data_IF_550232108231
#
_entry.id   IF_550232108231
#
_cell.length_a   1.000
_cell.length_b   1.000
_cell.length_c   1.000
_cell.angle_alpha   90.00
_cell.angle_beta   90.00
_cell.angle_gamma   90.00
#
_symmetry.space_group_name_H-M   'P 1'
#
loop_
_entity.id
_entity.type
_entity.pdbx_description
1 polymer ?
#
# COMPACT_ATOMS: atom_id res chain seq x y z
N UNK A 1 -9.23 -9.24 28.58
CA UNK A 1 -7.63 -8.14 28.81
C UNK A 1 -8.28 -6.98 29.06
N UNK A 2 -8.84 -6.07 29.11
CA UNK A 2 -9.34 -4.81 28.48
C UNK A 2 -8.21 -3.51 29.81
N UNK A 3 -7.64 -3.20 29.15
CA UNK A 3 -6.49 -1.94 29.56
C UNK A 3 -7.60 -0.64 29.71
N UNK A 4 -7.98 -0.13 30.82
CA UNK A 4 -8.51 1.37 30.53
C UNK A 4 -7.55 2.38 30.04
N UNK A 5 -8.34 2.88 28.88
CA UNK A 5 -7.67 3.91 27.92
C UNK A 5 -7.52 2.99 26.23
N UNK A 6 -7.37 4.03 25.59
CA UNK A 6 -7.34 3.72 24.04
C UNK A 6 -5.74 3.28 23.81
N UNK A 7 -5.52 2.27 23.69
CA UNK A 7 -3.86 2.13 23.58
C UNK A 7 -3.97 1.70 21.73
N UNK A 8 -4.59 1.68 21.15
CA UNK A 8 -4.49 1.61 19.75
C UNK A 8 -4.19 -0.15 19.33
N UNK A 9 -4.35 -0.33 17.82
CA UNK A 9 -4.56 -1.71 17.37
C UNK A 9 -2.76 -2.10 17.92
N UNK A 10 -1.92 -2.23 17.74
CA UNK A 10 -0.19 -3.00 17.93
C UNK A 10 -0.52 -3.27 18.94
N UNK A 11 -0.55 -2.22 20.05
CA UNK A 11 -0.94 -2.58 21.63
C UNK A 11 -1.60 -3.97 22.06
N UNK A 12 -2.90 -3.33 21.56
CA UNK A 12 -4.03 -5.41 21.37
C UNK A 12 -2.80 -6.52 20.85
N UNK A 13 -2.81 -6.56 19.75
CA UNK A 13 -1.37 -7.23 18.73
C UNK A 13 -0.50 -7.81 19.60
N UNK A 14 0.14 -6.82 20.30
CA UNK A 14 1.71 -7.50 21.22
C UNK A 14 0.96 -7.91 22.43
N UNK A 15 -0.25 -7.72 23.09
CA UNK A 15 -0.42 -8.11 24.88
C UNK A 15 -1.50 -10.29 23.58
N UNK A 16 -2.16 -9.36 22.51
CA UNK A 16 -2.13 -11.00 21.81
C UNK A 16 -1.08 -12.36 21.46
N UNK A 17 0.04 -11.40 21.19
CA UNK A 17 0.82 -12.40 20.78
C UNK A 17 1.40 -12.71 22.28
N UNK A 18 1.62 -12.25 23.57
CA UNK A 18 2.36 -12.94 24.25
C UNK A 18 1.38 -14.67 25.51
N UNK A 19 0.00 -14.52 25.05
CA UNK A 19 -0.73 -16.02 24.97
C UNK A 19 -0.57 -16.69 23.72
N UNK A 20 0.04 -16.74 22.69
CA UNK A 20 -0.10 -17.37 21.56
C UNK A 20 0.80 -18.55 21.56
N UNK A 21 0.00 -19.53 21.28
CA UNK A 21 0.74 -20.84 21.90
C UNK A 21 1.16 -21.63 20.42
N UNK A 22 0.32 -21.17 19.58
CA UNK A 22 -0.02 -22.17 18.45
C UNK A 22 1.13 -21.75 17.08
N UNK A 23 1.61 -22.44 16.53
CA UNK A 23 3.01 -22.35 15.63
C UNK A 23 2.94 -21.52 14.40
N UNK A 24 1.54 -21.21 14.00
CA UNK A 24 1.46 -20.25 13.02
C UNK A 24 0.19 -19.39 13.68
N UNK A 25 0.22 -17.88 13.40
CA UNK A 25 -0.92 -16.93 14.24
C UNK A 25 -1.30 -16.12 12.42
N UNK A 26 -2.47 -15.87 12.47
CA UNK A 26 -3.20 -15.55 11.45
C UNK A 26 -3.72 -14.04 11.86
N UNK A 27 -3.86 -13.16 11.21
CA UNK A 27 -4.01 -11.56 11.34
C UNK A 27 -5.35 -11.32 10.59
N UNK A 28 -6.25 -10.53 10.79
CA UNK A 28 -7.29 -10.41 10.00
C UNK A 28 -8.04 -8.93 10.91
N UNK A 29 -8.46 -7.94 9.79
CA UNK A 29 -8.79 -6.97 10.35
C UNK A 29 -10.54 -7.37 10.71
N UNK A 30 -10.91 -6.34 11.60
CA UNK A 30 -12.53 -7.20 12.26
C UNK A 30 -13.55 -6.50 11.51
N UNK A 31 -13.21 -5.83 10.28
CA UNK A 31 -14.66 -5.38 9.42
C UNK A 31 -14.06 -6.06 8.15
N UNK A 32 -13.48 -7.12 8.01
CA UNK A 32 -13.37 -8.01 7.01
C UNK A 32 -14.12 -9.78 6.68
N UNK A 33 -14.73 -9.95 6.13
CA UNK A 33 -15.06 -11.31 5.63
C UNK A 33 -13.54 -12.57 4.76
N UNK A 34 -13.42 -13.09 5.65
CA UNK A 34 -12.35 -13.78 4.99
C UNK A 34 -13.06 -15.26 4.31
N UNK A 35 -12.50 -15.72 3.08
CA UNK A 35 -13.21 -16.68 2.67
C UNK A 35 -12.62 -18.29 3.16
N UNK A 36 -14.36 -18.99 3.29
CA UNK A 36 -13.48 -20.34 3.66
C UNK A 36 -12.83 -21.20 3.85
N UNK A 37 -11.83 -21.06 2.55
CA UNK A 37 -10.84 -21.47 2.26
C UNK A 37 -9.44 -21.53 2.94
N UNK A 38 -9.51 -19.79 3.23
CA UNK A 38 -8.20 -19.23 3.34
C UNK A 38 -7.06 -19.72 3.81
N UNK A 39 -7.56 -20.62 5.52
CA UNK A 39 -6.65 -20.63 6.63
C UNK A 39 -6.04 -22.32 5.92
N UNK A 40 -6.62 -23.10 5.23
CA UNK A 40 -5.91 -24.03 4.45
C UNK A 40 -5.04 -23.75 3.55
N UNK A 41 -5.09 -22.34 2.43
CA UNK A 41 -4.58 -22.22 1.23
C UNK A 41 -3.03 -21.75 2.10
N UNK A 42 -3.61 -20.90 3.07
CA UNK A 42 -2.30 -20.10 4.01
C UNK A 42 -1.30 -21.08 4.25
N UNK A 43 -2.06 -22.01 5.04
CA UNK A 43 -0.91 -23.13 6.07
C UNK A 43 -0.57 -24.24 4.60
N UNK A 44 -0.77 -24.48 3.82
CA UNK A 44 0.11 -25.11 2.55
C UNK A 44 1.32 -24.93 2.36
N UNK A 45 1.50 -23.70 2.36
CA UNK A 45 3.07 -22.76 2.09
C UNK A 45 3.92 -23.23 3.35
N UNK A 46 3.45 -23.35 4.70
CA UNK A 46 4.17 -23.33 6.34
C UNK A 46 4.92 -24.69 5.44
N UNK A 47 4.80 -25.61 4.95
CA UNK A 47 5.48 -26.55 4.46
C UNK A 47 7.14 -26.37 4.04
N UNK A 48 7.42 -25.30 3.31
CA UNK A 48 8.40 -25.04 3.31
C UNK A 48 8.95 -24.24 4.41
N UNK A 49 10.08 -24.47 4.94
CA UNK A 49 11.15 -24.01 6.18
C UNK A 49 11.55 -22.30 5.89
N UNK A 50 11.53 -22.10 4.58
CA UNK A 50 11.81 -20.91 4.29
C UNK A 50 10.30 -19.89 4.00
N UNK A 51 9.77 -20.25 4.17
CA UNK A 51 8.50 -19.21 4.18
C UNK A 51 8.07 -18.90 5.48
N UNK A 52 8.20 -17.66 6.16
CA UNK A 52 7.96 -17.18 6.86
C UNK A 52 6.45 -16.38 7.68
N UNK A 53 6.15 -16.05 6.15
CA UNK A 53 4.74 -15.02 6.25
C UNK A 53 4.03 -14.93 5.24
N UNK A 54 2.64 -15.54 5.36
CA UNK A 54 1.97 -15.26 3.90
C UNK A 54 0.74 -14.13 3.54
N UNK A 55 1.09 -13.18 2.67
CA UNK A 55 0.11 -12.45 2.24
C UNK A 55 -0.92 -12.71 2.04
N UNK A 56 -2.13 -12.42 1.91
CA UNK A 56 -3.39 -12.72 1.37
C UNK A 56 -3.99 -12.01 0.42
N UNK A 57 -5.05 -12.18 -0.14
CA UNK A 57 -5.48 -10.63 -0.93
C UNK A 57 -6.48 -9.97 -0.56
N UNK A 58 -6.61 -8.86 -0.98
CA UNK A 58 -7.69 -8.14 -0.31
C UNK A 58 -8.80 -8.09 -1.40
N UNK A 59 -10.08 -8.14 -1.34
CA UNK A 59 -10.77 -7.77 -2.39
C UNK A 59 -11.90 -6.71 -1.68
N UNK A 60 -12.36 -6.35 -2.50
CA UNK A 60 -13.29 -4.94 -2.19
C UNK A 60 -14.31 -5.09 -3.17
N UNK A 61 -15.67 -4.93 -2.03
CA UNK A 61 -16.66 -5.54 -2.40
C UNK A 61 -17.63 -4.42 -3.11
N UNK A 62 -17.90 -4.58 -4.31
CA UNK A 62 -18.41 -3.11 -5.19
C UNK A 62 -20.02 -3.37 -4.93
N UNK A 63 -21.03 -3.45 -4.05
CA UNK A 63 -22.46 -3.53 -4.60
C UNK A 63 -22.40 -2.57 -5.41
N UNK A 64 -22.05 -1.96 -6.44
CA UNK A 64 -23.15 -1.49 -7.44
C UNK A 64 -22.18 -1.13 -8.48
N UNK A 65 -22.58 -1.71 -9.65
CA UNK A 65 -21.52 -1.25 -10.80
C UNK A 65 -20.97 0.24 -10.92
N UNK A 66 -22.23 1.18 -10.52
CA UNK A 66 -22.17 2.85 -10.76
C UNK A 66 -20.77 3.47 -9.51
N UNK A 67 -20.76 2.96 -8.76
CA UNK A 67 -20.20 2.95 -7.70
C UNK A 67 -18.48 2.56 -7.50
N UNK A 68 -18.54 1.41 -8.46
CA UNK A 68 -17.56 1.36 -8.83
C UNK A 68 -16.21 2.05 -8.98
N UNK A 69 -15.22 2.80 -7.98
CA UNK A 69 -14.40 3.29 -8.33
C UNK A 69 -13.48 2.60 -9.03
N UNK A 70 -13.59 3.05 -10.57
CA UNK A 70 -12.86 2.46 -11.61
C UNK A 70 -11.40 2.43 -11.62
N UNK A 71 -11.08 3.13 -10.94
CA UNK A 71 -9.38 3.36 -10.12
C UNK A 71 -9.49 2.73 -9.16
N UNK A 72 -9.79 2.85 -7.81
CA UNK A 72 -9.60 1.75 -6.84
C UNK A 72 -9.57 0.26 -7.39
N UNK A 73 -10.60 -0.66 -8.21
CA UNK A 73 -10.96 -1.62 -9.01
C UNK A 73 -9.32 -1.93 -9.46
N UNK A 74 -8.88 -1.16 -11.01
CA UNK A 74 -7.47 -0.80 -11.51
C UNK A 74 -6.23 -1.23 -10.56
N UNK A 75 -6.39 -0.37 -10.00
CA UNK A 75 -5.36 -0.08 -8.87
C UNK A 75 -4.79 -1.92 -8.26
N UNK A 76 -6.02 -2.17 -7.53
CA UNK A 76 -5.80 -3.67 -6.99
C UNK A 76 -5.33 -4.34 -7.79
N UNK A 77 -6.18 -4.78 -9.03
CA UNK A 77 -5.51 -5.42 -9.64
C UNK A 77 -4.15 -5.40 -10.27
N UNK A 78 -3.83 -3.98 -10.15
CA UNK A 78 -2.11 -3.29 -10.52
C UNK A 78 -1.22 -4.76 -9.53
N UNK A 79 -2.04 -3.99 -8.02
CA UNK A 79 -1.21 -4.48 -7.32
C UNK A 79 -0.88 -6.14 -6.75
N UNK A 80 -2.28 -6.18 -7.03
CA UNK A 80 -2.34 -7.84 -6.55
C UNK A 80 -1.50 -8.64 -8.08
N UNK A 81 -1.07 -8.26 -8.70
CA UNK A 81 -0.06 -8.75 -10.23
C UNK A 81 0.94 -8.56 -9.63
N UNK A 82 1.92 -7.60 -9.05
CA UNK A 82 3.20 -7.03 -8.77
C UNK A 82 3.12 -8.20 -7.46
N UNK A 83 2.43 -8.14 -6.34
CA UNK A 83 1.91 -8.74 -5.16
C UNK A 83 2.83 -10.77 -5.76
N UNK A 84 2.14 -10.97 -6.78
CA UNK A 84 2.13 -12.03 -7.65
C UNK A 84 3.50 -12.36 -8.35
N UNK A 85 4.00 -11.51 -8.95
CA UNK A 85 5.65 -11.55 -9.45
C UNK A 85 6.37 -11.42 -8.73
N UNK A 86 6.22 -10.55 -7.47
CA UNK A 86 7.07 -10.49 -6.34
C UNK A 86 7.54 -11.84 -5.67
N UNK A 87 6.29 -12.59 -5.12
CA UNK A 87 5.98 -13.71 -4.96
C UNK A 87 6.81 -14.78 -5.97
N UNK A 88 6.76 -15.08 -6.79
CA UNK A 88 7.29 -15.69 -7.79
C UNK A 88 8.77 -15.44 -8.49
N UNK A 89 9.38 -14.46 -7.92
CA UNK A 89 10.60 -13.78 -7.88
C UNK A 89 11.43 -14.63 -6.75
N UNK A 90 10.99 -14.14 -5.72
CA UNK A 90 11.80 -14.29 -4.28
C UNK A 90 10.49 -14.08 -3.54
N UNK A 91 10.01 -12.71 -2.78
CA UNK A 91 9.46 -12.30 -2.12
C UNK A 91 8.68 -11.31 -1.94
N UNK A 92 7.36 -10.94 -1.22
CA UNK A 92 6.04 -9.98 -1.14
C UNK A 92 6.97 -9.05 -0.93
N UNK A 93 6.85 -7.62 -0.87
CA UNK A 93 7.41 -6.52 0.14
C UNK A 93 6.00 -6.28 1.07
N UNK A 94 5.97 -7.13 2.35
CA UNK A 94 5.20 -6.78 3.01
C UNK A 94 3.80 -7.09 2.73
N UNK A 95 3.15 -7.58 3.70
CA UNK A 95 1.76 -8.60 3.58
C UNK A 95 0.90 -6.83 3.84
N UNK A 96 -0.52 -7.04 4.17
CA UNK A 96 -1.25 -6.06 4.16
C UNK A 96 -2.31 -6.51 5.10
N UNK A 97 -3.11 -5.85 6.21
CA UNK A 97 -3.33 -5.66 7.48
C UNK A 97 -5.45 -6.73 7.40
N UNK A 98 -5.73 -6.81 6.11
CA UNK A 98 -6.78 -7.24 6.03
C UNK A 98 -7.02 -9.11 6.10
N UNK A 99 -5.98 -9.54 5.63
CA UNK A 99 -5.22 -10.53 5.62
C UNK A 99 -4.16 -11.49 5.97
N UNK A 100 -3.43 -11.57 6.52
CA UNK A 100 -2.09 -12.56 6.27
C UNK A 100 -2.19 -13.25 7.74
N UNK A 101 -0.64 -14.09 7.58
CA UNK A 101 -0.20 -15.03 8.42
C UNK A 101 1.07 -15.05 8.82
N UNK A 102 1.30 -15.74 10.09
CA UNK A 102 3.34 -15.72 10.20
C UNK A 102 3.88 -16.65 10.68
N UNK A 103 4.89 -16.96 10.71
CA UNK A 103 5.31 -18.33 12.26
C UNK A 103 5.26 -17.73 13.03
N UNK A 104 4.96 -18.34 14.26
CA UNK A 104 4.53 -17.08 15.51
C UNK A 104 6.10 -16.87 16.40
N UNK A 105 6.93 -17.95 16.29
CA UNK A 105 8.43 -17.71 16.30
C UNK A 105 9.34 -17.11 15.81
N UNK A 106 8.90 -16.46 14.27
CA UNK A 106 9.19 -15.27 13.90
C UNK A 106 8.78 -14.01 14.33
N UNK A 107 7.71 -13.61 14.71
CA UNK A 107 7.03 -12.57 15.60
C UNK A 107 7.91 -11.45 16.34
N UNK A 108 7.81 -10.63 15.87
CA UNK A 108 8.92 -9.32 16.79
C UNK A 108 8.02 -8.18 16.62
N UNK A 109 7.80 -7.73 18.17
CA UNK A 109 7.36 -6.39 18.40
C UNK A 109 7.40 -5.38 17.33
N UNK A 110 6.95 -4.98 17.34
CA UNK A 110 7.10 -3.03 16.53
C UNK A 110 7.04 -2.11 17.02
N UNK A 111 7.50 -0.83 16.90
CA UNK A 111 7.41 0.07 18.09
C UNK A 111 6.24 0.88 18.05
N UNK A 112 5.75 1.34 19.52
CA UNK A 112 4.40 1.65 20.18
C UNK A 112 3.70 2.91 18.70
N UNK A 113 4.55 3.63 17.77
CA UNK A 113 4.23 4.55 16.89
C UNK A 113 4.48 4.19 15.98
N UNK A 114 4.03 2.52 15.32
CA UNK A 114 4.21 1.99 14.06
C UNK A 114 2.91 2.36 13.70
N UNK A 115 2.84 3.33 12.43
CA UNK A 115 1.82 3.68 11.40
C UNK A 115 1.52 2.25 10.40
N UNK A 116 1.59 1.40 9.83
CA UNK A 116 1.72 0.15 8.99
C UNK A 116 2.37 -0.79 9.41
N UNK A 117 1.11 -1.14 10.96
CA UNK A 117 2.37 -2.15 12.14
C UNK A 117 1.99 -3.77 11.05
N UNK A 118 1.15 -4.27 9.63
CA UNK A 118 1.33 -5.10 9.28
C UNK A 118 2.44 -5.27 8.25
N UNK A 119 2.71 -4.44 7.65
CA UNK A 119 3.92 -3.81 7.00
C UNK A 119 4.57 -4.69 7.49
N UNK A 120 5.52 -3.67 8.48
CA UNK A 120 6.59 -3.89 9.66
C UNK A 120 6.88 -5.15 10.10
N UNK A 121 5.63 -5.74 10.71
CA UNK A 121 5.72 -7.39 11.21
C UNK A 121 6.37 -8.15 10.21
N UNK A 122 5.55 -8.21 8.65
CA UNK A 122 5.93 -9.12 7.49
C UNK A 122 7.33 -8.82 7.58
N UNK A 123 7.89 -7.48 6.69
CA UNK A 123 9.56 -6.90 6.78
C UNK A 123 10.52 -7.60 7.63
N UNK A 124 10.18 -7.51 9.30
CA UNK A 124 10.96 -7.74 10.06
C UNK A 124 11.50 -9.21 9.42
N UNK A 125 10.12 -10.27 9.45
CA UNK A 125 10.49 -11.21 9.22
C UNK A 125 11.13 -11.74 7.72
N UNK A 126 11.06 -10.94 6.84
CA UNK A 126 11.37 -10.84 5.75
C UNK A 126 13.20 -10.44 5.72
N UNK A 127 13.73 -9.22 7.10
CA UNK A 127 14.95 -9.13 7.36
C UNK A 127 15.60 -10.25 7.93
N UNK A 128 15.10 -11.29 8.50
CA UNK A 128 15.24 -12.37 8.97
C UNK A 128 15.85 -13.40 7.83
N UNK A 129 15.78 -13.26 6.50
CA UNK A 129 15.73 -14.21 5.10
C UNK A 129 14.71 -14.73 5.24
N UNK A 130 13.79 -14.92 5.77
CA UNK A 130 12.68 -16.00 5.63
C UNK A 130 11.19 -14.85 4.14
N UNK A 131 10.87 -16.06 3.48
CA UNK A 131 9.84 -15.41 2.33
C UNK A 131 8.93 -14.98 3.02
N UNK A 132 8.00 -14.07 2.11
CA UNK A 132 7.10 -13.77 2.22
C UNK A 132 6.46 -14.33 0.77
N UNK A 133 5.12 -15.16 1.25
CA UNK A 133 4.49 -15.92 -0.10
C UNK A 133 3.39 -15.11 -0.26
N UNK A 134 2.87 -14.49 -1.66
CA UNK A 134 1.40 -14.42 -1.71
C UNK A 134 0.56 -15.17 -2.25
N UNK A 135 -0.86 -15.71 -1.29
CA UNK A 135 -1.36 -16.58 -1.49
C UNK A 135 -3.24 -16.06 -1.86
N UNK A 136 -3.29 -15.62 -3.65
CA UNK A 136 -4.93 -15.05 -4.41
C UNK A 136 -5.81 -16.02 -3.90
N UNK A 137 -5.71 -17.09 -3.17
CA UNK A 137 -6.82 -17.87 -3.03
C UNK A 137 -7.11 -17.73 -1.91
N UNK A 138 -6.43 -17.39 -0.63
CA UNK A 138 -6.73 -16.51 0.44
C UNK A 138 -7.17 -15.31 0.27
N UNK A 139 -8.48 -14.73 0.29
CA UNK A 139 -8.66 -13.75 0.75
C UNK A 139 -9.87 -12.85 1.59
N UNK A 140 -9.29 -11.69 1.53
CA UNK A 140 -10.63 -11.02 2.90
C UNK A 140 -11.14 -10.06 1.83
N UNK A 141 -12.60 -10.07 2.33
CA UNK A 141 -13.40 -9.01 1.41
C UNK A 141 -13.66 -7.81 2.42
N UNK A 142 -13.83 -6.58 1.74
CA UNK A 142 -14.00 -5.55 2.64
C UNK A 142 -14.85 -4.67 1.71
N UNK A 143 -15.51 -3.83 2.38
CA UNK A 143 -16.54 -2.92 1.65
C UNK A 143 -15.89 -1.59 1.37
N UNK A 144 -16.29 -1.12 0.27
CA UNK A 144 -15.68 -0.06 -0.06
C UNK A 144 -15.67 1.26 0.70
N UNK A 145 -14.78 2.29 0.57
CA UNK A 145 -14.45 3.71 1.69
C UNK A 145 -15.86 4.02 1.22
N UNK A 146 -16.67 5.13 1.78
CA UNK A 146 -17.69 5.94 1.71
C UNK A 146 -17.55 7.09 0.88
N UNK A 147 -16.72 7.60 0.74
CA UNK A 147 -16.60 8.55 -0.35
C UNK A 147 -14.97 8.60 -0.80
N UNK A 148 -14.65 9.10 -1.85
CA UNK A 148 -13.21 9.56 -2.58
C UNK A 148 -12.15 10.39 -1.01
N UNK A 149 -13.20 11.68 -0.30
CA UNK A 149 -12.28 12.09 0.54
C UNK A 149 -12.11 11.30 2.08
N UNK A 150 -12.83 10.36 1.98
CA UNK A 150 -12.03 9.32 3.23
C UNK A 150 -11.13 8.26 2.39
N UNK A 151 -10.76 7.84 1.19
CA UNK A 151 -10.18 7.26 0.58
C UNK A 151 -8.81 8.09 0.79
N UNK A 152 -8.79 9.24 0.47
CA UNK A 152 -8.02 10.13 0.67
C UNK A 152 -7.33 10.38 2.06
N UNK A 153 -7.96 10.57 3.22
CA UNK A 153 -6.84 10.31 4.24
C UNK A 153 -6.46 9.12 4.64
N UNK A 154 -7.66 7.78 4.09
CA UNK A 154 -6.62 6.28 4.40
C UNK A 154 -5.17 6.90 3.29
N UNK A 155 -5.02 7.24 2.21
CA UNK A 155 -4.34 7.05 1.62
C UNK A 155 -2.71 8.09 1.54
N UNK A 156 -3.04 9.06 2.56
CA UNK A 156 -2.27 10.44 3.04
C UNK A 156 -1.40 9.47 4.61
N UNK A 157 -2.56 8.85 5.16
CA UNK A 157 -2.11 8.00 6.52
C UNK A 157 -0.97 7.19 5.93
N UNK A 158 -1.63 6.39 5.05
CA UNK A 158 -0.94 4.70 3.99
C UNK A 158 0.96 5.63 3.98
N UNK A 159 0.56 6.50 3.05
CA UNK A 159 1.59 7.51 2.80
C UNK A 159 3.09 8.10 3.66
N UNK A 160 2.55 8.25 4.81
CA UNK A 160 2.97 8.87 5.98
C UNK A 160 4.12 7.77 6.69
N UNK A 161 3.31 6.68 6.69
CA UNK A 161 3.43 5.39 7.09
C UNK A 161 4.44 4.58 6.32
N UNK A 162 4.68 4.47 5.33
CA UNK A 162 5.62 4.54 3.69
C UNK A 162 6.49 4.87 4.59
N UNK A 163 6.72 6.36 4.67
CA UNK A 163 7.98 7.44 4.86
C UNK A 163 8.40 6.60 6.31
N UNK A 164 7.91 6.14 7.70
CA UNK A 164 8.37 5.43 8.87
C UNK A 164 8.85 4.70 8.34
N UNK A 165 8.10 3.99 7.80
CA UNK A 165 8.53 2.04 7.28
C UNK A 165 10.04 2.19 6.44
N UNK A 166 10.06 3.19 5.53
CA UNK A 166 11.27 3.78 4.59
C UNK A 166 12.71 4.04 5.31
N UNK A 167 12.71 4.84 6.86
CA UNK A 167 13.42 5.26 7.54
C UNK A 167 13.42 3.70 8.37
N UNK A 168 13.03 3.29 8.88
CA UNK A 168 13.39 1.80 9.66
C UNK A 168 13.80 0.98 9.14
N UNK A 169 13.54 0.85 7.41
CA UNK A 169 13.96 -0.46 7.16
C UNK A 169 14.91 -0.03 5.83
N UNK A 170 15.73 0.97 6.49
CA UNK A 170 17.41 1.77 5.50
C UNK A 170 18.07 0.85 5.38
N UNK A 171 18.50 -0.73 6.45
CA UNK A 171 18.95 -1.44 6.02
C UNK A 171 19.27 -2.31 4.59
N UNK A 172 17.45 -2.22 4.23
CA UNK A 172 17.49 -2.92 2.78
C UNK A 172 17.34 -2.39 1.70
N UNK A 173 18.18 -0.63 1.66
CA UNK A 173 18.10 -0.30 0.44
C UNK A 173 19.60 -0.48 0.27
N UNK A 174 20.24 -1.47 1.16
CA UNK A 174 21.49 -1.96 0.86
C UNK A 174 21.95 -3.21 0.34
N UNK A 175 22.30 -3.62 -0.90
CA UNK A 175 21.83 -4.82 -1.72
C UNK A 175 22.83 -5.88 -1.05
N UNK A 176 23.81 -5.55 -0.33
CA UNK A 176 24.70 -6.50 0.04
C UNK A 176 24.33 -7.87 0.71
N UNK A 177 23.00 -7.61 1.57
CA UNK A 177 22.81 -9.18 2.41
C UNK A 177 21.53 -9.74 1.36
N UNK A 178 20.68 -9.15 1.00
CA UNK A 178 19.18 -9.69 0.34
C UNK A 178 19.02 -9.08 -1.15
N UNK A 179 19.88 -8.88 -2.11
CA UNK A 179 19.92 -8.21 -3.40
C UNK A 179 18.75 -8.27 -4.17
N UNK A 180 17.73 -9.64 -4.40
CA UNK A 180 16.53 -9.44 -4.91
C UNK A 180 15.53 -8.59 -3.97
N UNK A 181 15.45 -8.91 -3.10
CA UNK A 181 14.47 -8.18 -1.88
C UNK A 181 14.76 -6.98 -1.86
N UNK A 182 15.89 -6.53 -1.91
CA UNK A 182 16.24 -4.84 -2.20
C UNK A 182 15.60 -4.29 -3.50
N UNK A 183 16.04 -5.47 -4.38
CA UNK A 183 15.44 -4.34 -5.76
C UNK A 183 13.74 -4.47 -6.00
N UNK A 184 13.47 -5.48 -5.16
CA UNK A 184 11.88 -5.59 -5.31
C UNK A 184 11.10 -4.11 -3.90
N UNK A 185 11.99 -4.31 -2.65
CA UNK A 185 11.59 -2.67 -2.01
C UNK A 185 11.24 -1.74 -2.56
N UNK A 186 12.76 -1.86 -3.57
CA UNK A 186 12.91 -0.09 -3.65
C UNK A 186 12.21 0.16 -5.08
N UNK A 187 12.24 -0.86 -5.78
CA UNK A 187 11.30 -0.67 -7.07
C UNK A 187 9.63 -0.67 -6.93
N UNK A 188 9.42 -1.59 -5.89
CA UNK A 188 7.79 -1.71 -5.90
C UNK A 188 6.98 -0.53 -4.52
N UNK A 189 8.25 -0.25 -3.67
CA UNK A 189 7.55 0.78 -2.34
C UNK A 189 8.48 1.81 -2.53
N UNK A 190 9.96 1.62 -2.34
CA UNK A 190 10.54 3.25 -2.40
C UNK A 190 10.39 4.30 -3.60
N UNK A 191 10.18 3.94 -4.70
CA UNK A 191 10.20 4.62 -6.66
C UNK A 191 9.07 5.20 -5.77
N UNK A 192 7.00 4.49 -5.42
CA UNK A 192 6.01 4.81 -5.55
C UNK A 192 6.07 5.99 -4.53
N UNK A 193 6.65 5.37 -2.87
CA UNK A 193 6.18 5.96 -2.13
C UNK A 193 7.02 7.15 -1.84
N UNK A 194 7.96 7.12 -1.80
CA UNK A 194 9.11 8.89 -2.22
C UNK A 194 9.57 9.51 -2.95
N UNK A 195 9.97 8.48 -4.23
CA UNK A 195 10.26 9.50 -5.55
C UNK A 195 9.80 9.78 -6.80
N UNK A 196 8.28 9.05 -7.03
CA UNK A 196 7.80 9.41 -8.54
C UNK A 196 6.83 10.59 -8.24
N UNK A 197 6.09 10.97 -7.13
CA UNK A 197 5.67 11.99 -7.34
C UNK A 197 6.09 13.40 -7.54
N UNK A 198 7.55 13.48 -6.88
CA UNK A 198 8.83 14.47 -7.70
C UNK A 198 9.34 14.49 -8.29
N UNK A 199 9.48 13.15 -8.81
CA UNK A 199 10.27 12.99 -10.18
C UNK A 199 8.90 13.55 -11.68
N UNK A 200 7.44 13.71 -11.18
CA UNK A 200 6.53 13.88 -12.06
C UNK A 200 6.58 15.30 -12.27
N UNK A 201 7.10 15.84 -11.27
CA UNK A 201 6.79 17.24 -11.41
C UNK A 201 8.31 18.00 -12.29
N UNK A 202 9.52 17.46 -11.60
CA UNK A 202 10.44 17.48 -11.76
C UNK A 202 10.64 17.42 -13.58
N UNK A 203 9.72 16.02 -13.97
CA UNK A 203 10.18 16.29 -15.98
C UNK A 203 9.20 16.94 -16.41
N UNK A 204 8.07 17.58 -15.36
CA UNK A 204 7.13 18.99 -16.14
C UNK A 204 7.93 19.48 -16.67
N UNK A 205 8.67 20.18 -15.48
CA UNK A 205 9.37 21.50 -15.59
C UNK A 205 10.29 21.63 -15.98
N UNK A 206 11.13 20.34 -16.20
CA UNK A 206 12.27 19.86 -17.13
C UNK A 206 11.59 20.18 -18.74
N UNK A 207 10.70 19.54 -18.99
CA UNK A 207 10.06 19.54 -20.54
C UNK A 207 9.63 20.99 -21.21
N UNK A 208 9.28 21.57 -20.15
CA UNK A 208 8.60 23.13 -20.26
C UNK A 208 10.27 23.73 -20.61
N UNK A 209 11.31 23.81 -19.71
CA UNK A 209 12.44 24.61 -20.21
C UNK A 209 13.36 23.76 -21.46
N UNK A 210 13.27 22.57 -21.47
CA UNK A 210 13.89 21.89 -23.01
C UNK A 210 13.32 22.46 -24.11
N UNK A 211 11.63 23.01 -24.44
CA UNK A 211 10.42 23.31 -25.28
C UNK A 211 11.54 24.62 -26.05
N UNK A 212 12.20 25.68 -25.21
CA UNK A 212 12.45 26.93 -25.60
C UNK A 212 14.24 27.09 -26.07
N UNK A 213 14.45 25.56 -26.36
CA UNK A 213 16.06 25.37 -26.82
C UNK A 213 15.57 24.32 -28.14
N UNK A 214 14.84 23.35 -27.86
CA UNK A 214 14.20 22.44 -29.08
C UNK A 214 13.20 22.60 -29.68
N UNK A 215 11.99 23.67 -29.59
CA UNK A 215 10.91 23.89 -30.19
C UNK A 215 9.96 22.90 -29.61
N UNK A 216 8.70 23.22 -29.87
CA UNK A 216 7.49 22.73 -29.95
C UNK A 216 7.26 21.25 -30.83
N UNK A 217 8.20 21.08 -31.70
CA UNK A 217 8.21 19.93 -32.22
C UNK A 217 9.52 18.69 -32.05
N UNK A 218 9.82 19.30 -31.29
CA UNK A 218 11.03 18.23 -30.34
C UNK A 218 10.26 16.71 -29.78
N UNK A 219 11.00 16.03 -29.42
CA UNK A 219 9.97 15.19 -28.88
C UNK A 219 10.08 15.61 -26.88
N UNK A 220 10.61 16.54 -26.30
CA UNK A 220 10.19 17.58 -25.27
C UNK A 220 8.96 17.98 -25.26
N UNK A 221 8.84 18.68 -26.63
CA UNK A 221 7.44 19.69 -26.82
C UNK A 221 6.46 18.49 -27.08
N UNK A 222 6.63 17.25 -27.93
CA UNK A 222 5.14 15.76 -28.01
C UNK A 222 4.59 15.54 -26.31
N UNK A 223 5.95 15.16 -25.59
CA UNK A 223 5.80 14.86 -24.45
C UNK A 223 5.24 16.22 -23.60
N UNK A 224 5.66 17.64 -23.68
CA UNK A 224 4.92 18.31 -22.61
C UNK A 224 3.51 18.33 -23.05
N UNK A 225 3.17 18.40 -24.12
CA UNK A 225 1.85 18.34 -24.80
C UNK A 225 0.70 17.15 -24.21
N UNK A 226 1.68 16.26 -24.19
CA UNK A 226 0.89 14.99 -23.48
C UNK A 226 0.49 14.67 -22.39
N UNK A 227 1.15 15.63 -21.57
CA UNK A 227 1.23 15.92 -20.25
C UNK A 227 0.20 17.05 -19.71
N UNK A 228 0.10 17.91 -20.23
CA UNK A 228 -0.61 18.82 -20.69
C UNK A 228 -2.06 18.63 -21.06
N UNK A 229 -2.35 17.56 -21.34
CA UNK A 229 -3.70 16.69 -21.63
C UNK A 229 -3.81 15.79 -20.73
N UNK A 230 -2.49 15.46 -20.16
CA UNK A 230 -3.15 14.10 -19.54
C UNK A 230 -3.51 14.94 -17.80
N UNK A 231 -2.72 15.91 -17.47
CA UNK A 231 -3.41 16.84 -16.24
C UNK A 231 -4.53 17.86 -16.56
N UNK A 232 -5.10 17.74 -17.75
CA UNK A 232 -6.01 18.80 -17.97
C UNK A 232 -7.63 17.46 -18.15
N UNK A 233 -7.12 16.44 -18.40
CA UNK A 233 -7.88 15.00 -17.97
C UNK A 233 -8.20 14.86 -16.70
N UNK A 234 -7.04 14.87 -16.12
CA UNK A 234 -7.31 14.96 -14.35
C UNK A 234 -8.18 16.06 -13.60
N UNK A 235 -7.99 16.99 -14.32
CA UNK A 235 -8.95 18.13 -13.48
C UNK A 235 -10.51 18.36 -14.29
N UNK A 236 -10.41 17.88 -15.14
CA UNK A 236 -11.87 17.59 -15.77
C UNK A 236 -12.35 16.25 -14.77
N UNK A 237 -11.53 15.31 -14.30
CA UNK A 237 -12.07 13.81 -13.73
C UNK A 237 -12.26 14.55 -12.72
N UNK A 238 -11.61 15.62 -11.98
CA UNK A 238 -11.74 15.75 -10.38
C UNK A 238 -13.45 16.40 -10.81
N UNK A 239 -13.65 17.08 -11.21
CA UNK A 239 -14.76 18.58 -11.64
C UNK A 239 -16.19 17.56 -12.11
N UNK A 240 -15.94 16.24 -12.50
CA UNK A 240 -16.97 15.31 -13.15
C UNK A 240 -17.04 14.55 -11.46
N UNK A 241 -16.08 14.01 -11.05
CA UNK A 241 -15.84 13.14 -9.39
C UNK A 241 -17.04 14.26 -8.15
N UNK A 242 -17.14 15.02 -8.74
CA UNK A 242 -17.71 16.58 -7.59
C UNK A 242 -18.80 16.29 -7.62
N UNK A 243 -19.23 16.18 -9.56
CA UNK A 243 -20.65 15.98 -9.82
C UNK A 243 -21.23 14.56 -9.72
N UNK A 244 -20.76 13.67 -8.67
CA UNK A 244 -20.88 12.04 -8.70
C UNK A 244 -20.79 11.30 -9.93
N UNK A 245 -20.38 11.73 -11.36
CA UNK A 245 -19.81 11.22 -12.73
C UNK A 245 -18.49 10.94 -12.65
N UNK A 246 -18.70 9.89 -12.82
CA UNK A 246 -17.70 8.57 -12.30
C UNK A 246 -16.91 8.44 -13.85
N UNK A 247 -16.67 9.10 -15.30
CA UNK A 247 -16.10 8.80 -17.06
C UNK A 247 -14.52 8.07 -16.58
N UNK A 248 -14.71 6.82 -16.70
CA UNK A 248 -12.89 6.20 -16.66
C UNK A 248 -12.33 7.05 -17.50
N UNK A 249 -11.99 7.47 -18.42
CA UNK A 249 -11.24 8.12 -19.31
C UNK A 249 -10.60 9.37 -18.24
N UNK A 250 -11.08 10.31 -18.10
CA UNK A 250 -10.81 10.97 -17.03
C UNK A 250 -10.60 10.99 -15.67
N UNK A 251 -11.25 9.82 -15.20
CA UNK A 251 -11.82 9.44 -13.55
C UNK A 251 -10.11 8.58 -13.61
N UNK A 252 -9.61 7.69 -14.02
CA UNK A 252 -7.44 7.78 -13.90
C UNK A 252 -6.66 8.40 -14.50
N UNK A 253 -6.65 9.41 -14.67
CA UNK A 253 -5.70 10.75 -14.52
C UNK A 253 -5.94 10.95 -13.58
N UNK A 254 -7.27 11.41 -12.89
CA UNK A 254 -7.59 12.02 -11.50
C UNK A 254 -6.84 11.47 -10.35
N UNK A 255 -7.44 10.07 -10.65
CA UNK A 255 -7.15 8.90 -9.08
C UNK A 255 -5.80 8.78 -9.07
N UNK A 256 -5.24 8.87 -10.23
CA UNK A 256 -2.99 8.70 -10.51
C UNK A 256 -2.58 9.87 -9.71
N UNK A 257 -3.05 11.11 -10.20
CA UNK A 257 -2.78 12.49 -9.67
C UNK A 257 -3.28 12.79 -8.05
N UNK A 258 -4.22 12.10 -7.38
CA UNK A 258 -4.82 11.97 -6.29
C UNK A 258 -3.75 10.84 -5.57
N UNK A 259 -3.35 10.40 -5.94
CA UNK A 259 -2.44 8.90 -5.25
C UNK A 259 -1.28 9.59 -5.29
N UNK A 260 -1.01 10.29 -5.71
CA UNK A 260 0.85 11.17 -6.00
C UNK A 260 0.52 12.48 -5.22
N UNK A 261 -0.20 12.92 -5.27
CA UNK A 261 -0.78 14.43 -4.05
C UNK A 261 -1.23 13.42 -2.81
N UNK A 262 -1.11 12.86 -2.32
CA UNK A 262 -1.27 11.68 -0.86
C UNK A 262 -0.08 11.30 -0.40
N UNK A 263 1.36 11.25 -1.71
CA UNK A 263 2.46 10.55 -1.23
C UNK A 263 2.72 11.91 -0.78
N UNK A 264 2.71 13.25 -1.23
CA UNK A 264 3.19 14.34 -1.04
C UNK A 264 2.87 15.01 0.44
N UNK A 265 1.45 14.86 0.55
CA UNK A 265 0.95 15.25 1.43
C UNK A 265 1.11 14.27 3.13
N UNK A 266 1.10 12.99 2.76
CA UNK A 266 1.74 12.03 3.93
C UNK A 266 3.37 12.14 4.25
N UNK A 267 3.66 12.27 3.26
CA UNK A 267 5.56 12.94 3.80
C UNK A 267 5.53 14.33 4.50
N UNK A 268 4.79 14.96 4.24
CA UNK A 268 4.88 16.26 4.95
C UNK A 268 4.18 16.01 6.68
N UNK A 269 3.02 15.25 6.36
CA UNK A 269 2.57 14.76 7.61
C UNK A 269 3.78 14.03 8.52
N UNK A 270 4.43 13.17 7.79
CA UNK A 270 5.22 13.06 8.69
C UNK A 270 6.39 13.22 9.26
N UNK A 271 7.39 14.74 8.72
CA UNK A 271 8.00 15.39 8.62
C UNK A 271 7.48 16.16 9.71
N UNK A 272 6.48 16.99 9.64
CA UNK A 272 5.75 17.71 10.43
C UNK A 272 5.30 17.20 11.84
N UNK A 273 5.49 16.09 12.07
CA UNK A 273 5.22 15.11 13.25
C UNK A 273 3.50 15.30 13.71
N UNK A 274 2.30 15.20 12.68
CA UNK A 274 1.09 15.70 12.66
C UNK A 274 -0.03 14.47 12.51
N UNK A 275 0.73 13.15 11.64
CA UNK A 275 0.63 11.56 11.94
C UNK A 275 0.62 11.02 13.38
N UNK A 276 -0.99 11.01 13.49
CA UNK A 276 -1.31 9.81 14.66
C UNK A 276 -1.67 8.64 14.61
N UNK A 277 -0.56 7.42 15.33
CA UNK A 277 -1.07 6.55 15.03
C UNK A 277 -2.29 5.82 15.54
N UNK A 278 -3.32 6.37 16.15
CA UNK A 278 -4.83 6.02 16.63
C UNK A 278 -5.56 6.07 15.65
N UNK A 279 -6.16 5.04 14.87
CA UNK A 279 -6.99 5.25 13.87
C UNK A 279 -8.35 6.01 14.21
N UNK A 280 -8.63 6.84 13.47
CA UNK A 280 -9.88 7.61 13.31
C UNK A 280 -10.86 6.63 13.03
N UNK A 281 -11.77 6.88 13.47
CA UNK A 281 -13.38 5.51 12.46
C UNK A 281 -13.56 5.85 11.53
N UNK A 282 -13.00 5.42 10.51
CA UNK A 282 -13.95 5.88 9.07
C UNK A 282 -15.13 5.39 9.09
N UNK A 283 -15.86 6.48 8.89
CA UNK A 283 -17.45 6.76 8.37
C UNK A 283 -17.15 5.73 6.95
N UNK A 284 -18.44 4.42 7.14
CA UNK A 284 -18.36 3.28 6.31
C UNK A 284 -19.46 3.12 5.87
N UNK A 285 -20.32 3.41 4.87
CA UNK A 285 -21.50 2.80 4.35
C UNK A 285 -22.36 1.64 4.70
#
# INVERSE_FOLDING_TARGET
MEKEGRSGKIAAVHRAMQVVDSEIVVFTDANTMVNENALLKMSRHYSDPTVGAIAGEKRVQIDNAADATAGEGFYWKYESKLKKWDSALYSVVGAAGELFSIRTNLYQPVEPDTILDDFMISMHIALKGYRIIYEPEAFAMEKASADTSEELKRKIRIAAGGVQATIRLKSLLLPFKQPVLTFEYISHRILRWVLTPYLMILVFILNFLFINDTGWGSLYGLIFIAQLFFYGAALLGRLLAAKQLKIKVFFIPYYFCLMNYAVIAGMFRYVFGEQSVLWEKAKRK
#
